data_IF_504770702152
#
_entry.id   IF_504770702152
#
_cell.length_a   1.000
_cell.length_b   1.000
_cell.length_c   1.000
_cell.angle_alpha   90.00
_cell.angle_beta   90.00
_cell.angle_gamma   90.00
#
_symmetry.space_group_name_H-M   'P 1'
#
loop_
_entity.id
_entity.type
_entity.pdbx_description
1 polymer ?
#
# COMPACT_ATOMS: atom_id res chain seq x y z
N UNK A 1 8.46 -14.32 -25.75
CA UNK A 1 8.77 -14.54 -24.55
C UNK A 1 7.18 -15.78 -24.43
N UNK A 2 7.77 -16.72 -23.86
CA UNK A 2 6.56 -17.73 -23.10
C UNK A 2 5.74 -16.24 -22.13
N UNK A 3 4.12 -16.45 -22.23
CA UNK A 3 3.97 -16.02 -20.69
C UNK A 3 4.61 -16.63 -19.62
N UNK A 4 4.94 -15.98 -19.10
CA UNK A 4 5.28 -16.06 -17.40
C UNK A 4 4.08 -16.10 -16.64
N UNK A 5 3.42 -17.22 -16.01
CA UNK A 5 2.51 -17.83 -15.25
C UNK A 5 2.19 -16.82 -14.11
N UNK A 6 1.03 -17.15 -13.39
CA UNK A 6 1.15 -15.91 -11.84
C UNK A 6 2.38 -16.15 -10.92
N UNK A 7 2.61 -15.17 -10.64
CA UNK A 7 3.84 -15.16 -9.46
C UNK A 7 3.57 -14.42 -8.67
N UNK A 8 4.15 -15.13 -7.31
CA UNK A 8 3.94 -14.86 -6.24
C UNK A 8 5.38 -14.21 -5.94
N UNK A 9 5.66 -12.73 -5.16
CA UNK A 9 6.95 -13.06 -4.48
C UNK A 9 6.79 -12.50 -2.93
N UNK A 10 7.24 -13.07 -1.87
CA UNK A 10 7.60 -12.75 -0.73
C UNK A 10 8.63 -12.44 -0.12
N UNK A 11 9.07 -11.42 0.54
CA UNK A 11 10.12 -10.50 1.10
C UNK A 11 9.86 -11.07 2.79
N UNK A 12 10.51 -11.74 2.86
CA UNK A 12 10.60 -12.31 4.88
C UNK A 12 12.24 -11.28 5.25
N UNK A 13 11.73 -10.67 6.61
CA UNK A 13 12.55 -10.24 6.81
C UNK A 13 12.98 -10.69 8.38
N UNK A 14 13.46 -10.79 9.15
CA UNK A 14 14.00 -11.19 10.30
C UNK A 14 15.17 -10.43 10.61
N UNK A 15 15.09 -9.56 12.17
CA UNK A 15 16.28 -8.94 12.87
C UNK A 15 17.42 -9.12 12.93
N UNK A 16 17.54 -10.37 12.86
CA UNK A 16 18.79 -11.11 13.36
C UNK A 16 19.56 -11.81 12.96
N UNK A 17 20.69 -11.90 12.64
CA UNK A 17 21.70 -12.95 11.52
C UNK A 17 21.11 -14.48 11.98
N UNK A 18 20.49 -14.45 12.49
CA UNK A 18 19.99 -16.51 12.35
C UNK A 18 18.69 -16.70 12.16
N UNK A 19 18.15 -15.48 11.55
CA UNK A 19 16.92 -15.38 10.78
C UNK A 19 16.67 -16.81 9.88
N UNK A 20 17.48 -16.92 9.05
CA UNK A 20 17.49 -18.10 8.49
C UNK A 20 17.34 -19.40 8.78
N UNK A 21 16.86 -19.67 9.94
CA UNK A 21 16.86 -20.84 10.93
C UNK A 21 15.29 -20.59 11.50
N UNK A 22 15.04 -19.44 11.80
CA UNK A 22 14.19 -19.14 12.45
C UNK A 22 12.45 -19.59 12.08
N UNK A 23 11.98 -20.23 13.20
CA UNK A 23 11.01 -21.48 12.95
C UNK A 23 9.56 -20.55 12.48
N UNK A 24 9.68 -19.50 12.64
CA UNK A 24 8.30 -18.80 12.20
C UNK A 24 8.25 -18.54 10.46
N UNK A 25 9.25 -18.98 10.05
CA UNK A 25 9.68 -19.62 8.81
C UNK A 25 9.29 -20.21 7.60
N UNK A 26 9.11 -21.56 8.75
CA UNK A 26 9.22 -22.56 7.96
C UNK A 26 7.93 -22.97 7.61
N UNK A 27 6.36 -22.68 7.22
CA UNK A 27 5.56 -22.86 6.40
C UNK A 27 6.21 -21.96 4.89
N UNK A 28 6.91 -21.11 4.92
CA UNK A 28 7.04 -20.25 3.71
C UNK A 28 8.28 -20.60 3.17
N UNK A 29 9.52 -21.70 3.96
CA UNK A 29 10.23 -22.50 3.39
C UNK A 29 9.85 -24.01 2.89
N UNK A 30 8.45 -24.21 2.97
CA UNK A 30 7.89 -25.96 2.92
C UNK A 30 7.25 -24.87 1.19
N UNK A 31 7.25 -24.26 0.91
CA UNK A 31 6.74 -24.30 -0.32
C UNK A 31 7.66 -23.69 -1.33
N UNK A 32 7.77 -24.90 -2.82
CA UNK A 32 8.75 -25.03 -3.43
C UNK A 32 8.91 -23.19 -4.37
N UNK A 33 9.86 -22.91 -4.21
CA UNK A 33 10.11 -21.13 -4.73
C UNK A 33 11.39 -21.68 -6.33
N UNK A 34 10.77 -20.65 -6.94
CA UNK A 34 11.40 -20.77 -8.14
C UNK A 34 12.85 -19.83 -8.20
N UNK A 35 12.95 -18.78 -7.59
CA UNK A 35 14.23 -18.32 -6.90
C UNK A 35 13.83 -18.11 -5.12
N UNK A 36 15.15 -18.61 -4.46
CA UNK A 36 15.41 -18.42 -3.27
C UNK A 36 16.39 -17.14 -3.30
N UNK A 37 16.45 -15.97 -2.67
CA UNK A 37 17.49 -14.89 -2.52
C UNK A 37 17.94 -14.55 -1.64
N UNK A 38 17.17 -15.68 -0.14
CA UNK A 38 17.34 -15.20 0.76
C UNK A 38 19.18 -15.20 1.89
N UNK A 39 19.37 -14.38 2.42
CA UNK A 39 20.95 -14.00 3.35
C UNK A 39 20.66 -13.00 4.16
N UNK A 40 22.00 -12.85 4.71
CA UNK A 40 22.29 -11.72 5.56
C UNK A 40 22.59 -10.74 5.04
N UNK A 41 21.96 -10.00 5.08
CA UNK A 41 21.74 -8.25 4.62
C UNK A 41 21.81 -6.90 5.55
N UNK A 42 23.22 -5.65 5.35
CA UNK A 42 22.79 -4.76 5.95
C UNK A 42 21.77 -3.86 5.52
N UNK A 43 20.53 -2.70 6.21
CA UNK A 43 19.54 -2.41 5.62
C UNK A 43 20.14 -1.93 4.49
N UNK A 44 21.24 -1.42 4.30
CA UNK A 44 22.03 -1.05 3.27
C UNK A 44 21.80 -1.27 2.11
N UNK A 45 21.95 -2.66 1.78
CA UNK A 45 22.51 -3.58 0.92
C UNK A 45 20.93 -4.20 0.34
N UNK A 46 19.78 -4.09 1.09
CA UNK A 46 18.70 -4.62 1.54
C UNK A 46 18.50 -3.03 0.53
N UNK A 47 18.38 -2.35 0.67
CA UNK A 47 17.35 -1.02 0.27
C UNK A 47 18.43 -0.98 -1.49
N UNK A 48 19.43 -1.31 -1.73
CA UNK A 48 20.19 -1.01 -3.08
C UNK A 48 19.53 -2.26 -4.09
N UNK A 49 19.46 -3.33 -3.58
CA UNK A 49 18.71 -4.66 -3.94
C UNK A 49 17.38 -4.24 -4.37
N UNK A 50 16.49 -3.35 -3.59
CA UNK A 50 15.17 -2.62 -4.05
C UNK A 50 15.25 -1.91 -5.43
N UNK A 51 16.19 -1.10 -4.84
CA UNK A 51 16.45 0.09 -6.10
C UNK A 51 16.65 -0.57 -6.72
N UNK A 52 17.54 -1.45 -7.38
CA UNK A 52 18.35 -2.17 -8.76
C UNK A 52 17.30 -2.70 -9.14
N UNK A 53 15.87 -3.59 -8.24
CA UNK A 53 15.11 -3.92 -9.22
C UNK A 53 13.93 -2.78 -9.75
N UNK A 54 13.82 -1.58 -9.40
CA UNK A 54 12.91 -0.83 -9.96
C UNK A 54 13.68 0.10 -11.43
N UNK A 55 12.42 -0.35 -12.59
CA UNK A 55 13.13 0.31 -13.83
C UNK A 55 13.50 1.66 -13.88
N UNK A 56 14.13 2.23 -13.98
CA UNK A 56 14.89 3.58 -14.15
C UNK A 56 13.77 4.85 -15.29
N UNK A 57 13.43 5.82 -14.96
CA UNK A 57 13.38 7.17 -15.38
C UNK A 57 12.23 7.41 -16.03
N UNK A 58 11.82 6.23 -16.93
CA UNK A 58 10.51 7.03 -18.36
C UNK A 58 9.35 6.95 -17.92
N UNK A 59 9.33 5.87 -17.21
CA UNK A 59 7.61 5.16 -16.45
C UNK A 59 6.99 6.07 -15.99
N UNK A 60 5.22 6.42 -16.58
CA UNK A 60 4.43 6.97 -15.73
C UNK A 60 4.05 6.09 -14.27
N UNK A 61 3.43 6.78 -13.60
CA UNK A 61 3.36 5.49 -12.26
C UNK A 61 2.19 6.04 -11.62
N UNK A 62 1.10 5.14 -10.95
CA UNK A 62 0.28 5.59 -9.92
C UNK A 62 -0.03 4.29 -9.04
N UNK A 63 -0.09 5.03 -7.93
CA UNK A 63 -0.35 4.16 -6.75
C UNK A 63 -1.44 4.20 -5.86
N UNK A 64 -2.32 3.15 -5.58
CA UNK A 64 -3.19 3.42 -4.67
C UNK A 64 -3.52 2.03 -3.69
N UNK A 65 -4.12 2.60 -2.32
CA UNK A 65 -4.27 1.81 -1.36
C UNK A 65 -5.40 1.70 -0.95
N UNK A 66 -5.97 0.53 0.06
CA UNK A 66 -6.98 0.40 1.18
C UNK A 66 -6.46 -0.37 2.19
N UNK A 67 -7.07 -0.15 3.14
CA UNK A 67 -6.56 -0.78 4.52
C UNK A 67 -7.44 -1.61 4.92
N UNK A 68 -7.43 -2.81 5.55
CA UNK A 68 -8.63 -3.61 6.05
C UNK A 68 -8.13 -4.73 7.08
N UNK A 69 -8.88 -4.98 7.88
CA UNK A 69 -8.74 -5.84 8.69
C UNK A 69 -8.33 -7.36 8.45
N UNK A 70 -7.72 -8.25 9.03
CA UNK A 70 -7.21 -9.85 8.34
C UNK A 70 -8.20 -10.39 8.34
N UNK A 71 -8.38 -10.95 7.20
CA UNK A 71 -9.16 -11.61 6.80
C UNK A 71 -9.14 -12.44 5.18
N UNK A 72 -9.26 -14.08 5.88
CA UNK A 72 -8.16 -14.78 4.67
C UNK A 72 -9.36 -14.63 3.42
N UNK A 73 -10.91 -14.95 3.55
CA UNK A 73 -11.77 -14.96 2.27
C UNK A 73 -11.32 -13.54 1.56
N UNK A 74 -11.21 -12.38 2.05
CA UNK A 74 -10.80 -10.93 1.50
C UNK A 74 -9.91 -11.29 0.86
N UNK A 75 -8.52 -11.97 1.35
CA UNK A 75 -7.39 -11.89 0.64
C UNK A 75 -7.58 -12.71 -0.17
N UNK A 76 -8.41 -14.07 -0.24
CA UNK A 76 -8.87 -14.59 -1.33
C UNK A 76 -9.76 -14.10 -2.74
N UNK A 77 -10.44 -12.91 -2.51
CA UNK A 77 -11.19 -12.20 -3.09
C UNK A 77 -10.54 -11.04 -3.89
N UNK A 78 -9.47 -10.32 -3.37
CA UNK A 78 -8.80 -9.72 -3.93
C UNK A 78 -7.88 -10.13 -4.81
N UNK A 79 -7.38 -11.12 -4.33
CA UNK A 79 -6.09 -11.87 -5.75
C UNK A 79 -6.95 -12.40 -6.51
N UNK A 80 -8.16 -13.06 -6.29
CA UNK A 80 -8.91 -13.93 -7.48
C UNK A 80 -9.31 -12.32 -8.11
N UNK A 81 -9.91 -11.09 -8.04
CA UNK A 81 -10.51 -9.77 -8.66
C UNK A 81 -9.06 -9.04 -9.33
N UNK A 82 -8.38 -9.45 -8.77
CA UNK A 82 -6.69 -8.45 -8.93
C UNK A 82 -6.46 -9.51 -10.58
N UNK A 83 -6.50 -10.75 -10.73
CA UNK A 83 -6.47 -11.64 -12.07
C UNK A 83 -7.69 -11.44 -12.99
N UNK A 84 -9.23 -11.31 -12.63
CA UNK A 84 -9.54 -11.05 -13.23
C UNK A 84 -9.54 -9.74 -14.35
N UNK A 85 -9.40 -8.89 -13.37
CA UNK A 85 -9.20 -7.66 -14.35
C UNK A 85 -7.82 -7.14 -14.88
N UNK A 86 -6.87 -8.23 -14.63
CA UNK A 86 -5.68 -8.02 -15.33
C UNK A 86 -5.83 -8.19 -17.01
N UNK A 87 -6.16 -9.08 -17.33
CA UNK A 87 -6.44 -8.80 -18.78
C UNK A 87 -6.89 -7.35 -19.79
N UNK A 88 -6.86 -6.37 -19.14
CA UNK A 88 -7.87 -5.47 -19.46
C UNK A 88 -6.68 -4.50 -18.90
N UNK A 89 -5.70 -4.46 -19.11
CA UNK A 89 -4.17 -3.67 -19.19
C UNK A 89 -3.09 -4.22 -19.88
N UNK A 90 -2.90 -5.82 -19.72
CA UNK A 90 -1.99 -6.63 -19.85
C UNK A 90 -1.18 -6.36 -21.57
N UNK A 91 -1.66 -6.12 -22.50
CA UNK A 91 -1.23 -5.51 -23.50
C UNK A 91 -0.73 -3.81 -23.40
N UNK A 92 -0.89 -3.11 -22.55
CA UNK A 92 -0.13 -1.74 -22.64
C UNK A 92 1.33 -2.03 -22.69
N UNK A 93 1.98 -0.97 -23.35
CA UNK A 93 3.40 -1.07 -23.45
C UNK A 93 4.19 -0.51 -22.20
N UNK A 94 5.40 -1.52 -21.92
CA UNK A 94 5.64 -1.20 -20.59
C UNK A 94 5.30 -1.11 -19.60
N UNK A 95 3.57 -2.13 -19.54
CA UNK A 95 2.75 -2.02 -18.34
C UNK A 95 3.93 -3.03 -17.27
N UNK A 96 3.63 -2.60 -16.07
CA UNK A 96 3.76 -3.45 -15.15
C UNK A 96 2.97 -3.33 -13.65
N UNK A 97 2.03 -3.79 -13.60
CA UNK A 97 0.87 -3.82 -12.77
C UNK A 97 1.52 -4.94 -11.42
N UNK A 98 1.37 -4.68 -10.16
CA UNK A 98 1.64 -5.08 -8.95
C UNK A 98 0.48 -4.76 -7.77
N UNK A 99 -0.02 -6.02 -7.19
CA UNK A 99 -0.52 -6.03 -6.03
C UNK A 99 -0.15 -6.66 -4.95
N UNK A 100 0.96 -5.83 -3.88
CA UNK A 100 1.17 -5.79 -2.87
C UNK A 100 0.49 -5.82 -1.55
N UNK A 101 0.21 -7.30 -0.56
CA UNK A 101 -0.38 -7.14 0.39
C UNK A 101 0.37 -6.91 1.88
N UNK A 102 0.44 -6.16 2.80
CA UNK A 102 1.14 -5.76 3.65
C UNK A 102 1.01 -5.58 4.88
N UNK A 103 0.98 -6.81 5.65
CA UNK A 103 0.56 -6.85 6.80
C UNK A 103 0.79 -5.47 7.70
N UNK A 104 -0.10 -5.08 8.61
CA UNK A 104 0.08 -4.34 10.06
C UNK A 104 -0.18 -4.91 11.21
N UNK A 105 0.94 -5.69 11.46
CA UNK A 105 0.85 -6.55 13.07
C UNK A 105 0.40 -5.81 14.68
N UNK A 106 -0.10 -6.47 15.05
CA UNK A 106 -0.32 -6.73 16.49
C UNK A 106 0.50 -5.66 17.22
N UNK A 107 1.90 -6.36 17.22
CA UNK A 107 2.98 -5.54 18.21
C UNK A 107 3.74 -4.00 17.26
N UNK A 108 3.00 -3.84 15.94
CA UNK A 108 3.12 -2.67 15.16
C UNK A 108 2.28 -1.56 15.57
N UNK A 109 0.85 -2.53 15.91
CA UNK A 109 -0.62 -1.38 16.26
C UNK A 109 0.12 -0.84 17.50
N UNK A 110 1.04 -1.83 19.15
CA UNK A 110 0.81 -1.71 19.70
C UNK A 110 2.08 -0.86 20.27
N UNK A 111 3.02 -0.61 19.08
CA UNK A 111 4.16 0.48 19.09
C UNK A 111 4.00 1.77 18.65
N UNK A 112 3.15 1.71 18.12
CA UNK A 112 2.00 2.84 17.88
C UNK A 112 1.70 3.97 18.41
N UNK A 113 1.37 2.87 19.52
CA UNK A 113 0.59 3.67 20.78
C UNK A 113 1.78 4.36 21.83
N UNK A 114 2.94 4.41 21.63
CA UNK A 114 3.84 4.49 22.22
C UNK A 114 4.20 5.89 22.40
N UNK A 115 4.31 7.16 23.37
CA UNK A 115 4.46 8.52 23.45
C UNK A 115 3.69 9.21 23.13
N UNK A 116 2.50 8.51 23.49
CA UNK A 116 0.82 9.07 23.36
C UNK A 116 0.64 9.11 21.90
N UNK A 117 0.84 8.17 21.51
CA UNK A 117 0.00 7.29 20.16
C UNK A 117 0.66 8.73 18.79
N UNK A 118 0.12 8.26 17.72
CA UNK A 118 0.17 8.86 16.40
C UNK A 118 -1.46 9.44 16.19
N UNK A 119 -1.50 10.26 15.29
CA UNK A 119 -2.67 10.07 14.66
C UNK A 119 -3.54 9.77 13.16
N UNK A 120 -3.01 8.66 13.38
CA UNK A 120 -3.24 7.62 11.90
C UNK A 120 -4.67 6.96 11.49
N UNK A 121 -5.41 7.14 13.34
CA UNK A 121 -6.43 5.98 13.25
C UNK A 121 -6.60 5.28 13.54
N UNK A 122 -5.56 4.23 13.61
CA UNK A 122 -5.62 2.61 13.76
C UNK A 122 -5.44 1.93 15.24
N UNK A 123 -6.53 1.59 15.18
CA UNK A 123 -7.15 1.11 16.48
C UNK A 123 -6.66 -0.19 16.93
N UNK A 124 -5.52 -0.53 17.95
CA UNK A 124 -5.41 -1.93 18.03
C UNK A 124 -6.14 -2.64 18.67
N UNK A 125 -7.26 -2.53 18.98
CA UNK A 125 -8.02 -3.49 19.54
C UNK A 125 -8.87 -4.19 18.08
N UNK A 126 -8.84 -2.82 17.10
CA UNK A 126 -9.71 -3.47 15.25
C UNK A 126 -8.60 -4.59 14.86
N UNK A 127 -7.34 -4.62 14.93
CA UNK A 127 -6.39 -5.30 14.07
C UNK A 127 -5.95 -6.50 14.66
N UNK A 128 -5.56 -7.48 13.81
CA UNK A 128 -4.46 -6.86 12.91
C UNK A 128 -4.64 -6.37 11.21
N UNK A 129 -4.38 -5.68 10.99
CA UNK A 129 -4.81 -5.07 9.44
C UNK A 129 -3.75 -5.31 8.56
N UNK A 130 -4.11 -5.66 6.93
CA UNK A 130 -3.49 -4.97 5.97
C UNK A 130 -3.40 -3.89 5.37
N UNK A 131 -2.32 -3.85 4.68
CA UNK A 131 -2.55 -2.85 3.50
C UNK A 131 -3.09 -3.40 2.04
N UNK A 132 -3.61 -3.03 1.08
CA UNK A 132 -3.70 -3.78 -0.10
C UNK A 132 -2.61 -2.33 -1.10
N UNK A 133 -1.96 -2.68 -1.48
CA UNK A 133 -1.23 -1.72 -2.38
C UNK A 133 -1.32 -2.00 -3.96
N UNK A 134 -1.76 -1.23 -4.66
CA UNK A 134 -1.12 -1.61 -6.05
C UNK A 134 -0.07 -0.28 -6.41
N UNK A 135 0.82 -0.57 -6.98
CA UNK A 135 2.13 -0.06 -7.61
C UNK A 135 1.80 -0.03 -9.56
N UNK A 136 1.62 0.54 -9.91
CA UNK A 136 1.43 0.50 -11.85
C UNK A 136 2.46 1.00 -12.06
N UNK A 137 3.15 0.47 -13.46
CA UNK A 137 3.45 1.81 -14.31
C UNK A 137 3.55 1.24 -15.83
N UNK A 138 3.57 2.25 -16.42
CA UNK A 138 3.42 1.77 -18.21
C UNK A 138 4.30 3.18 -18.87
N UNK A 139 4.29 2.97 -19.97
CA UNK A 139 5.22 3.94 -21.07
C UNK A 139 4.25 5.17 -21.45
N UNK A 140 2.79 4.89 -21.58
CA UNK A 140 2.16 6.24 -22.35
C UNK A 140 1.08 6.53 -22.04
N UNK A 141 0.97 8.30 -22.33
CA UNK A 141 0.04 8.77 -21.15
C UNK A 141 -1.22 8.49 -22.03
N UNK A 142 -1.53 7.60 -23.24
CA UNK A 142 -2.93 7.32 -23.49
C UNK A 142 -3.42 6.22 -22.68
N UNK A 143 -2.98 5.53 -22.42
CA UNK A 143 -2.80 4.41 -21.67
C UNK A 143 -3.59 4.63 -20.14
N UNK A 144 -3.25 6.43 -19.85
CA UNK A 144 -3.66 5.96 -18.34
C UNK A 144 -5.25 6.28 -18.06
N UNK A 145 -5.77 6.20 -18.84
CA UNK A 145 -7.55 6.41 -18.22
C UNK A 145 -7.46 4.73 -18.05
N UNK A 146 -7.18 3.63 -18.54
CA UNK A 146 -7.09 2.17 -18.54
C UNK A 146 -6.59 2.13 -16.97
N UNK A 147 -5.03 2.37 -17.08
CA UNK A 147 -4.79 2.00 -15.85
C UNK A 147 -5.28 2.29 -14.30
N UNK A 148 -5.94 3.74 -13.96
CA UNK A 148 -6.33 4.47 -13.43
C UNK A 148 -7.52 3.66 -13.37
N UNK A 149 -8.64 3.34 -14.15
CA UNK A 149 -9.81 2.48 -14.17
C UNK A 149 -9.81 0.91 -13.81
N UNK A 150 -8.35 0.09 -14.25
CA UNK A 150 -7.92 -0.86 -13.63
C UNK A 150 -8.09 -0.52 -11.85
N UNK A 151 -7.58 0.17 -11.42
CA UNK A 151 -6.97 0.25 -9.81
C UNK A 151 -7.91 0.86 -8.78
N UNK A 152 -8.86 1.67 -9.95
CA UNK A 152 -9.88 1.71 -9.52
C UNK A 152 -10.93 1.06 -8.87
N UNK A 153 -11.21 0.24 -9.87
CA UNK A 153 -12.51 -0.92 -10.61
C UNK A 153 -11.87 -2.11 -8.86
N UNK A 154 -10.37 -2.23 -9.02
CA UNK A 154 -10.49 -3.43 -8.06
C UNK A 154 -10.38 -2.87 -6.36
N UNK A 155 -9.85 -1.25 -6.41
CA UNK A 155 -10.24 -0.70 -4.66
C UNK A 155 -11.96 -0.95 -4.28
N UNK A 156 -12.72 -0.77 -5.49
CA UNK A 156 -14.07 -0.37 -5.41
C UNK A 156 -14.41 -1.32 -4.77
N UNK A 157 -14.20 -2.58 -5.48
CA UNK A 157 -14.54 -4.02 -5.52
C UNK A 157 -14.31 -4.64 -3.98
N UNK A 158 -12.71 -4.57 -3.90
CA UNK A 158 -12.63 -4.63 -2.87
C UNK A 158 -13.01 -4.11 -1.54
N UNK A 159 -13.09 -2.87 -1.83
CA UNK A 159 -13.93 -2.07 -0.55
C UNK A 159 -15.16 -2.55 -0.19
N UNK A 160 -15.89 -3.05 -1.38
CA UNK A 160 -17.42 -3.22 -1.34
C UNK A 160 -17.19 -5.05 -0.67
N UNK A 161 -16.30 -5.74 -1.13
CA UNK A 161 -16.60 -6.85 -0.50
C UNK A 161 -15.69 -6.72 1.48
N UNK A 162 -15.15 -6.28 1.19
CA UNK A 162 -14.60 -6.15 2.70
C UNK A 162 -16.01 -5.41 3.79
N UNK A 163 -16.77 -4.60 3.43
CA UNK A 163 -17.82 -4.27 4.19
C UNK A 163 -18.88 -4.91 4.17
N UNK A 164 -19.27 -6.19 2.90
CA UNK A 164 -19.91 -7.38 3.46
C UNK A 164 -19.40 -8.15 4.38
N UNK A 165 -18.10 -8.66 4.91
CA UNK A 165 -17.17 -9.47 5.50
C UNK A 165 -17.34 -8.89 6.53
N UNK A 166 -17.16 -7.28 7.44
CA UNK A 166 -16.89 -7.16 8.30
C UNK A 166 -15.77 -6.51 8.56
N UNK A 167 -14.97 -6.45 7.31
CA UNK A 167 -13.34 -6.50 7.41
C UNK A 167 -13.39 -5.10 7.04
N UNK A 168 -13.74 -4.03 6.96
CA UNK A 168 -13.43 -3.11 6.08
C UNK A 168 -12.90 -2.37 7.31
N UNK A 169 -11.90 -1.58 6.75
CA UNK A 169 -11.03 -0.36 7.35
C UNK A 169 -11.28 0.74 6.76
N UNK A 170 -11.06 2.10 7.42
CA UNK A 170 -10.90 3.40 6.07
C UNK A 170 -9.52 3.88 6.62
N UNK A 171 -8.37 3.68 7.06
CA UNK A 171 -7.00 3.87 6.99
C UNK A 171 -6.72 3.61 5.65
N UNK A 172 -5.94 5.29 5.09
CA UNK A 172 -5.32 5.14 3.63
C UNK A 172 -4.14 5.36 4.12
N UNK A 173 -2.94 4.90 3.83
CA UNK A 173 -1.46 4.78 3.96
C UNK A 173 -0.84 5.78 2.96
N UNK A 174 -0.62 7.00 3.26
CA UNK A 174 -0.35 8.38 2.55
C UNK A 174 1.04 8.05 1.55
N UNK A 175 1.48 7.53 1.84
CA UNK A 175 2.87 7.33 1.06
C UNK A 175 2.41 6.17 -0.13
N UNK A 176 1.46 5.70 -0.05
CA UNK A 176 0.98 4.79 -1.27
C UNK A 176 -0.39 5.54 -2.09
N UNK A 177 -1.31 6.38 -1.49
CA UNK A 177 -2.14 7.34 -1.84
C UNK A 177 -2.19 7.49 -3.27
N UNK A 178 -3.39 7.37 -3.85
CA UNK A 178 -3.31 8.19 -5.30
C UNK A 178 -3.85 9.38 -4.89
N UNK A 179 -3.69 10.38 -5.97
CA UNK A 179 -4.33 11.42 -5.75
C UNK A 179 -6.11 11.50 -5.92
N UNK A 180 -6.21 10.37 -6.13
CA UNK A 180 -7.90 9.89 -5.83
C UNK A 180 -8.11 10.06 -4.64
N UNK A 181 -7.36 10.21 -3.61
CA UNK A 181 -7.82 9.39 -2.07
C UNK A 181 -7.83 10.61 -1.23
N UNK A 182 -8.31 10.65 -0.26
CA UNK A 182 -7.98 11.58 1.10
C UNK A 182 -7.65 10.89 2.08
N UNK A 183 -5.83 10.50 2.26
CA UNK A 183 -5.60 9.93 3.41
C UNK A 183 -5.89 10.89 4.83
N UNK A 184 -5.43 12.11 4.37
CA UNK A 184 -5.63 12.51 6.14
C UNK A 184 -7.29 12.43 6.65
N UNK A 185 -8.15 12.55 5.67
CA UNK A 185 -9.56 12.63 6.45
C UNK A 185 -9.99 10.99 6.65
N UNK A 186 -9.09 9.56 6.12
CA UNK A 186 -9.08 9.02 6.42
C UNK A 186 -8.62 8.60 8.12
N UNK A 187 -7.79 9.09 8.70
CA UNK A 187 -7.50 9.14 9.98
C UNK A 187 -9.11 9.46 11.40
N UNK A 188 -9.72 9.70 10.48
CA UNK A 188 -10.81 9.89 11.14
C UNK A 188 -10.87 11.47 12.08
N UNK A 189 -12.00 11.95 12.12
CA UNK A 189 -12.35 13.70 12.55
C UNK A 189 -11.64 14.35 13.96
N UNK A 190 -11.02 13.35 14.99
CA UNK A 190 -10.88 13.55 16.09
C UNK A 190 -9.15 13.83 15.68
N UNK A 191 -9.19 12.84 15.05
CA UNK A 191 -7.06 13.20 14.59
C UNK A 191 -6.59 14.15 13.47
N UNK A 192 -7.99 14.22 12.74
CA UNK A 192 -7.58 15.28 11.53
C UNK A 192 -7.73 16.25 12.49
N UNK A 193 -8.72 16.99 13.69
CA UNK A 193 -8.38 18.36 14.45
C UNK A 193 -7.11 17.75 15.32
N UNK A 194 -6.76 17.30 15.73
CA UNK A 194 -5.74 17.11 16.43
C UNK A 194 -4.29 17.67 15.55
N UNK A 195 -4.58 17.37 14.21
CA UNK A 195 -3.38 17.33 13.20
C UNK A 195 -4.17 19.33 13.03
N UNK A 196 -4.66 19.37 13.06
CA UNK A 196 -4.88 20.99 12.76
C UNK A 196 -4.66 22.04 13.57
N UNK A 197 -5.10 21.48 14.81
CA UNK A 197 -3.97 22.07 16.56
C UNK A 197 -2.79 22.35 16.27
N UNK A 198 -2.25 21.29 15.72
CA UNK A 198 -0.62 21.00 15.96
C UNK A 198 -0.31 22.16 14.96
N UNK A 199 -0.30 21.85 13.37
CA UNK A 199 -0.52 22.69 12.85
C UNK A 199 -0.87 24.39 12.99
N UNK A 200 -1.82 24.98 13.62
CA UNK A 200 -1.94 25.98 14.16
C UNK A 200 -0.92 26.43 15.00
N UNK A 201 -0.73 25.42 15.74
CA UNK A 201 0.20 26.00 17.37
C UNK A 201 2.04 26.19 16.51
N UNK A 202 2.32 25.55 15.29
CA UNK A 202 3.49 24.69 15.36
C UNK A 202 3.63 26.00 13.78
N UNK A 203 2.51 25.82 13.27
CA UNK A 203 2.72 26.62 11.68
C UNK A 203 1.79 27.19 11.79
N UNK A 204 1.50 28.50 12.07
CA UNK A 204 0.17 29.66 12.29
C UNK A 204 0.02 30.12 10.90
N UNK A 205 1.22 30.27 10.18
CA UNK A 205 1.19 30.92 8.98
C UNK A 205 1.38 30.08 7.87
N UNK A 206 0.66 28.60 7.98
CA UNK A 206 0.68 27.56 6.83
C UNK A 206 1.24 27.70 5.79
N UNK A 207 2.47 27.90 6.22
CA UNK A 207 3.83 27.56 5.51
C UNK A 207 3.61 26.39 4.87
N UNK A 208 3.70 25.20 5.51
CA UNK A 208 3.88 23.45 5.11
C UNK A 208 2.03 23.67 4.29
N UNK A 209 0.76 23.86 4.27
CA UNK A 209 0.16 23.44 3.52
C UNK A 209 -0.11 24.64 2.33
N UNK A 210 0.66 25.89 2.03
CA UNK A 210 0.37 26.78 1.38
C UNK A 210 1.43 26.78 0.30
N UNK A 211 2.70 26.87 0.79
CA UNK A 211 4.36 27.28 0.01
C UNK A 211 5.32 25.89 -0.12
N UNK A 212 4.73 24.94 0.53
CA UNK A 212 5.61 23.27 0.28
C UNK A 212 5.11 22.99 -0.69
N UNK A 213 4.98 22.52 -2.12
CA UNK A 213 4.37 21.73 -2.79
C UNK A 213 4.68 20.58 -2.17
N UNK A 214 2.95 19.84 -2.96
CA UNK A 214 2.94 18.17 -2.05
C UNK A 214 1.25 17.82 -2.75
N UNK A 215 0.79 16.55 -2.97
CA UNK A 215 -0.86 16.58 -2.83
C UNK A 215 -1.54 16.93 -1.90
N UNK A 216 -1.22 16.22 -1.10
CA UNK A 216 -2.20 15.97 0.78
C UNK A 216 -1.85 17.07 1.65
N UNK A 217 -2.95 17.98 1.86
CA UNK A 217 -2.81 18.83 2.44
C UNK A 217 -4.35 19.25 3.83
N UNK A 218 -3.85 19.38 4.99
CA UNK A 218 -4.65 19.28 6.13
C UNK A 218 -6.32 19.71 6.10
N UNK A 219 -6.46 20.78 4.90
CA UNK A 219 -8.05 21.03 4.22
C UNK A 219 -8.41 21.22 3.09
N UNK A 220 -7.13 19.65 2.06
CA UNK A 220 -7.52 19.72 0.58
C UNK A 220 -8.37 18.58 0.32
N UNK A 221 -8.57 17.22 1.42
CA UNK A 221 -9.23 16.18 0.88
C UNK A 221 -8.50 15.52 -0.46
N UNK A 222 -9.21 14.68 -0.99
CA UNK A 222 -8.37 14.29 -2.86
C UNK A 222 -7.93 15.15 -3.35
N UNK A 223 -6.46 15.36 -3.85
CA UNK A 223 -6.30 16.37 -4.77
C UNK A 223 -6.96 16.49 -6.28
N UNK A 224 -7.41 15.21 -6.52
CA UNK A 224 -8.19 14.65 -7.63
C UNK A 224 -9.57 14.28 -7.11
N UNK A 225 -10.78 14.97 -6.64
CA UNK A 225 -11.76 14.58 -6.33
C UNK A 225 -12.47 13.50 -7.38
N UNK A 226 -12.36 13.61 -8.83
CA UNK A 226 -12.86 13.14 -9.90
C UNK A 226 -12.29 11.40 -10.35
N UNK A 227 -12.39 10.90 -9.29
CA UNK A 227 -11.74 9.71 -9.66
C UNK A 227 -12.65 8.90 -10.88
N UNK A 228 -12.40 7.96 -11.64
CA UNK A 228 -13.12 7.62 -13.32
C UNK A 228 -14.21 6.32 -12.24
#
# INVERSE_FOLDING_TARGET
MAPIGKLFAAQLQYATPDGANASIFDEWRSIPALQDTTGVFSLAQLTQNHGEGTPEGTLRQTYWDLSFKLNRELLTFVTDKYYELLPSIIDIEGVLATCAIQPITQGQLNGMQKNGGNALGLDPAGGPYFILNLANMWSKIEDEPRMIKFSSDLLQASKAEAKRLGADNDYIYMNYASQFQDPIGSYGAPNVNRLRGVAKKYDPAEVFQTLVPGYFKLYGGAPNPNAP
#
